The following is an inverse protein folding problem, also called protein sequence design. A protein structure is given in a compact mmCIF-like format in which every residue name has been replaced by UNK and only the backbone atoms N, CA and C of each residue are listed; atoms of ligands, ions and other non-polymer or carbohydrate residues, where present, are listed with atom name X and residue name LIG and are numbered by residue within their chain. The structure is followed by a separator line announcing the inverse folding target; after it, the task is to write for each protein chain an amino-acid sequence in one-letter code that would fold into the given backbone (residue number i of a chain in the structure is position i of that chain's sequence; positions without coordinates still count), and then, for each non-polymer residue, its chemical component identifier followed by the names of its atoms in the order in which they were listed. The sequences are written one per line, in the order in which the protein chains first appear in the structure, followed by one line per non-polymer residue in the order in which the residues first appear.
data_IF_649946913013
#
_entry.id   IF_649946913013
#
_cell.length_a   1.000
_cell.length_b   1.000
_cell.length_c   1.000
_cell.angle_alpha   90.00
_cell.angle_beta   90.00
_cell.angle_gamma   90.00
#
_symmetry.space_group_name_H-M   'P 1'
#
loop_
_entity.id
_entity.type
_entity.pdbx_description
1 polymer ?
#
# COMPACT_ATOMS: atom_id res chain seq x y z
N UNK A 1 5.63 -17.73 -6.30
CA UNK A 1 5.33 -18.51 -4.29
C UNK A 1 4.77 -16.87 -3.75
N UNK A 2 4.03 -17.13 -3.08
CA UNK A 2 3.26 -16.82 -1.98
C UNK A 2 4.10 -15.57 -1.45
N UNK A 3 3.98 -14.41 -1.35
CA UNK A 3 4.73 -13.40 -0.45
C UNK A 3 3.90 -12.51 0.57
N UNK A 4 2.82 -12.81 0.84
CA UNK A 4 1.65 -12.12 1.43
C UNK A 4 0.19 -13.20 0.77
N UNK A 5 -0.48 -13.98 2.57
CA UNK A 5 -1.59 -14.08 2.31
C UNK A 5 -2.67 -13.43 3.42
N UNK A 6 -3.60 -13.51 3.23
CA UNK A 6 -4.42 -12.83 4.27
C UNK A 6 -5.72 -13.84 4.09
N UNK A 7 -6.42 -14.76 4.71
CA UNK A 7 -7.46 -15.86 4.82
C UNK A 7 -8.53 -15.21 5.58
N UNK A 8 -9.80 -15.14 5.05
CA UNK A 8 -10.73 -15.37 6.17
C UNK A 8 -11.10 -13.94 7.18
N UNK A 9 -10.57 -13.13 6.81
CA UNK A 9 -10.13 -12.12 7.69
C UNK A 9 -11.66 -11.45 8.09
N UNK A 10 -12.09 -11.12 9.51
CA UNK A 10 -12.71 -10.31 9.67
C UNK A 10 -12.59 -9.02 10.60
N UNK A 11 -13.37 -8.04 10.75
CA UNK A 11 -13.22 -6.97 11.32
C UNK A 11 -14.53 -5.84 11.67
N UNK A 12 -14.80 -5.73 13.10
CA UNK A 12 -16.10 -4.35 13.38
C UNK A 12 -15.14 -3.61 14.26
N UNK A 13 -16.13 -2.63 14.27
CA UNK A 13 -15.68 -1.13 15.23
C UNK A 13 -17.01 -0.94 16.09
N UNK A 14 -17.18 -1.71 17.25
CA UNK A 14 -18.50 -1.85 17.83
C UNK A 14 -18.92 -3.02 16.96
N UNK A 15 -20.67 -2.54 16.79
CA UNK A 15 -21.52 -2.87 16.14
C UNK A 15 -21.30 -3.13 14.84
N UNK A 16 -20.68 -1.99 14.02
CA UNK A 16 -20.35 -2.07 12.41
C UNK A 16 -19.45 -3.05 12.10
N UNK A 17 -19.85 -4.24 11.47
CA UNK A 17 -18.59 -5.00 10.48
C UNK A 17 -18.53 -4.51 9.12
N UNK A 18 -16.84 -4.05 9.20
CA UNK A 18 -16.45 -3.78 7.97
C UNK A 18 -15.57 -4.42 7.03
N UNK A 19 -14.75 -5.85 7.71
CA UNK A 19 -14.75 -6.84 6.81
C UNK A 19 -15.47 -8.16 6.94
N UNK A 20 -15.75 -8.99 5.99
CA UNK A 20 -16.69 -10.18 5.92
C UNK A 20 -15.73 -11.05 5.13
N UNK A 21 -14.83 -11.96 6.05
CA UNK A 21 -14.28 -13.20 5.17
C UNK A 21 -13.84 -12.74 4.14
N UNK A 22 -12.98 -11.54 4.30
CA UNK A 22 -11.85 -11.35 3.14
C UNK A 22 -10.80 -12.30 3.07
N UNK A 23 -10.37 -12.80 2.00
CA UNK A 23 -9.29 -13.55 1.89
C UNK A 23 -8.40 -13.21 0.51
N UNK A 24 -7.18 -12.65 0.81
CA UNK A 24 -6.58 -12.00 -0.79
C UNK A 24 -4.92 -12.65 -0.71
N UNK A 25 -4.85 -13.04 -1.84
CA UNK A 25 -3.03 -13.78 -1.61
C UNK A 25 -2.30 -12.67 -2.68
N UNK A 26 -1.45 -12.51 -2.43
CA UNK A 26 0.04 -11.99 -3.29
C UNK A 26 1.06 -12.49 -3.46
N UNK A 27 1.50 -13.07 -5.21
CA UNK A 27 2.37 -13.79 -5.69
C UNK A 27 3.58 -12.89 -5.44
N UNK A 28 4.91 -13.28 -5.31
CA UNK A 28 6.50 -12.20 -5.48
C UNK A 28 6.41 -11.61 -7.07
N UNK A 29 6.64 -10.84 -6.94
CA UNK A 29 6.47 -9.31 -7.87
C UNK A 29 4.99 -9.32 -8.33
N UNK A 30 4.16 -9.68 -8.14
CA UNK A 30 2.88 -9.46 -8.23
C UNK A 30 2.43 -7.54 -7.90
N UNK A 31 1.61 -7.06 -9.04
CA UNK A 31 1.07 -5.67 -8.42
C UNK A 31 -0.67 -5.97 -8.02
N UNK A 32 -0.91 -5.54 -7.50
CA UNK A 32 -2.17 -5.74 -6.75
C UNK A 32 -3.08 -4.73 -6.39
N UNK A 33 -3.84 -4.14 -7.47
CA UNK A 33 -4.75 -2.76 -7.10
C UNK A 33 -6.16 -3.12 -6.44
N UNK A 34 -6.40 -2.40 -5.41
CA UNK A 34 -7.53 -2.13 -4.85
C UNK A 34 -8.84 -1.37 -4.90
N UNK A 35 -9.99 -1.67 -5.50
CA UNK A 35 -10.54 -0.31 -5.83
C UNK A 35 -12.05 -0.65 -5.64
N UNK A 36 -12.63 0.43 -5.74
CA UNK A 36 -14.09 0.29 -5.00
C UNK A 36 -14.76 2.00 -3.77
N UNK A 37 -16.01 1.77 -3.85
CA UNK A 37 -16.33 3.29 -3.06
C UNK A 37 -16.12 3.04 -1.15
N UNK A 38 -16.28 4.86 -1.25
CA UNK A 38 -15.58 5.13 -0.03
C UNK A 38 -15.87 4.30 1.15
N UNK A 39 -15.44 3.95 2.46
CA UNK A 39 -15.89 2.76 3.16
C UNK A 39 -16.49 1.74 2.81
N UNK A 40 -15.65 1.02 1.61
CA UNK A 40 -16.01 -0.23 1.55
C UNK A 40 -14.94 -1.30 2.18
N UNK A 41 -14.28 -1.04 3.47
CA UNK A 41 -13.19 -1.44 3.75
C UNK A 41 -11.51 -1.66 3.49
N UNK A 42 -11.61 -0.99 2.18
CA UNK A 42 -10.35 -0.89 1.11
C UNK A 42 -9.02 -0.72 2.71
N UNK A 43 -9.24 0.54 2.59
CA UNK A 43 -7.60 1.32 4.07
C UNK A 43 -7.86 0.41 5.13
N UNK A 44 -9.42 -0.43 5.79
CA UNK A 44 -8.96 -1.40 6.95
C UNK A 44 -8.59 -2.39 6.70
N UNK A 45 -8.78 -3.04 5.17
CA UNK A 45 -8.01 -4.18 5.25
C UNK A 45 -6.34 -4.17 5.14
N UNK A 46 -6.13 -2.73 4.73
CA UNK A 46 -4.78 -2.42 4.67
C UNK A 46 -3.81 -2.58 5.43
N UNK A 47 -4.91 -1.74 6.92
CA UNK A 47 -4.12 -1.53 8.00
C UNK A 47 -4.50 -2.99 8.86
N UNK A 48 -5.30 -3.51 8.68
CA UNK A 48 -4.94 -5.26 9.28
C UNK A 48 -3.97 -5.65 8.44
N UNK A 49 -3.84 -5.87 6.87
CA UNK A 49 -2.39 -6.67 6.66
C UNK A 49 -1.11 -6.05 7.11
N UNK A 50 -1.27 -4.40 7.54
CA UNK A 50 -0.08 -4.04 7.78
C UNK A 50 0.26 -3.92 9.41
N UNK A 51 -0.84 -4.71 9.84
CA UNK A 51 -1.14 -4.50 11.71
C UNK A 51 -0.81 -3.09 12.01
N UNK A 52 -1.39 -2.86 11.74
CA UNK A 52 -1.56 -1.15 12.30
C UNK A 52 -3.31 -0.80 12.83
N UNK A 53 -4.00 -2.02 12.55
CA UNK A 53 -5.23 -2.51 12.95
C UNK A 53 -5.40 -4.07 13.47
N UNK A 54 -6.02 -4.67 14.53
CA UNK A 54 -5.94 -5.92 14.68
C UNK A 54 -7.03 -6.38 13.72
N UNK A 55 -7.28 -7.62 13.75
CA UNK A 55 -8.67 -8.32 13.37
C UNK A 55 -9.15 -9.20 14.47
N UNK A 56 -10.52 -9.02 14.47
CA UNK A 56 -11.16 -10.32 15.07
C UNK A 56 -11.24 -11.55 14.61
N UNK A 57 -11.34 -11.91 13.69
CA UNK A 57 -10.62 -13.46 13.22
C UNK A 57 -9.60 -13.52 11.62
N UNK A 58 -9.25 -14.69 11.66
CA UNK A 58 -8.41 -14.55 10.40
C UNK A 58 -7.28 -15.23 10.66
N UNK A 59 -6.67 -14.87 9.51
CA UNK A 59 -4.95 -15.32 9.35
C UNK A 59 -4.12 -13.95 8.47
N UNK A 60 -2.91 -13.87 9.03
CA UNK A 60 -1.86 -13.23 8.36
C UNK A 60 -0.66 -13.43 8.21
N UNK A 61 -0.41 -13.77 6.84
CA UNK A 61 0.89 -14.56 6.47
C UNK A 61 1.78 -13.74 5.66
N UNK A 62 2.97 -13.84 5.84
CA UNK A 62 4.25 -13.36 5.01
C UNK A 62 5.12 -13.86 5.16
N UNK A 63 5.75 -14.46 3.68
CA UNK A 63 6.87 -15.36 3.29
C UNK A 63 6.82 -16.77 4.34
N UNK A 64 5.49 -17.52 4.20
CA UNK A 64 5.23 -17.97 5.03
C UNK A 64 4.87 -18.21 6.35
N UNK A 65 5.57 -17.13 6.62
CA UNK A 65 5.29 -16.98 8.39
C UNK A 65 4.00 -16.29 8.81
N UNK A 66 3.51 -16.93 9.84
CA UNK A 66 1.75 -16.92 10.23
C UNK A 66 2.15 -14.91 11.70
N UNK A 67 1.88 -14.32 10.95
CA UNK A 67 2.08 -12.88 12.00
C UNK A 67 0.91 -12.60 12.38
N UNK A 68 -0.53 -13.60 12.43
CA UNK A 68 -1.82 -13.92 12.73
C UNK A 68 -2.95 -15.14 12.52
N UNK A 69 -3.17 -15.98 13.52
CA UNK A 69 -4.21 -16.99 13.12
C UNK A 69 -5.21 -17.06 14.04
N UNK A 70 -6.19 -18.09 13.66
CA UNK A 70 -7.22 -17.72 15.04
C UNK A 70 -7.33 -18.74 15.77
N UNK A 71 -7.24 -18.87 17.10
CA UNK A 71 -7.08 -19.24 18.60
C UNK A 71 -8.47 -20.52 18.41
N UNK A 72 -8.32 -21.39 19.44
CA UNK A 72 -9.43 -22.35 19.45
C UNK A 72 -10.77 -22.19 19.86
N UNK A 73 -10.55 -20.82 20.06
CA UNK A 73 -11.79 -19.99 20.46
C UNK A 73 -12.92 -19.23 18.86
N UNK A 74 -12.02 -18.74 18.24
CA UNK A 74 -11.86 -18.43 16.97
C UNK A 74 -11.72 -16.50 16.97
N UNK A 75 -10.93 -16.32 18.27
CA UNK A 75 -10.38 -15.10 18.14
C UNK A 75 -8.95 -15.34 17.54
N UNK A 76 -8.33 -14.06 16.99
CA UNK A 76 -6.80 -14.04 16.18
C UNK A 76 -5.83 -13.81 17.73
N UNK A 77 -5.09 -14.68 17.24
CA UNK A 77 -4.03 -14.60 18.19
C UNK A 77 -2.96 -14.22 17.11
N UNK A 78 -2.20 -13.31 17.71
CA UNK A 78 -0.72 -12.82 17.04
C UNK A 78 0.37 -13.55 17.53
N UNK A 79 1.23 -13.44 16.75
CA UNK A 79 2.78 -14.29 17.02
C UNK A 79 3.23 -13.07 18.12
N UNK A 80 4.37 -13.92 18.56
CA UNK A 80 5.13 -13.04 19.44
C UNK A 80 5.86 -11.57 19.27
N UNK A 81 5.78 -10.85 20.05
CA UNK A 81 6.36 -9.30 19.56
C UNK A 81 7.66 -9.44 18.52
N UNK A 82 8.68 -10.52 19.39
CA UNK A 82 10.12 -10.88 18.53
C UNK A 82 9.52 -10.99 16.91
N UNK A 83 8.91 -12.23 16.32
CA UNK A 83 8.59 -12.16 15.28
C UNK A 83 7.71 -11.94 14.75
N UNK A 84 6.57 -10.83 14.87
CA UNK A 84 6.14 -9.49 14.71
C UNK A 84 7.19 -8.56 14.07
N UNK A 85 8.14 -8.14 14.87
CA UNK A 85 9.00 -7.11 15.03
C UNK A 85 9.95 -7.84 12.94
N UNK A 86 10.15 -8.92 13.26
CA UNK A 86 10.85 -9.27 12.06
C UNK A 86 9.95 -8.64 10.49
N UNK A 87 8.74 -9.96 10.63
CA UNK A 87 7.84 -9.70 10.23
C UNK A 87 7.46 -8.28 9.41
N UNK A 88 7.20 -6.98 10.08
CA UNK A 88 7.48 -5.87 9.92
C UNK A 88 8.58 -5.33 9.45
N UNK A 89 9.33 -6.19 9.17
CA UNK A 89 10.59 -5.60 8.13
C UNK A 89 10.29 -6.16 6.81
N UNK A 90 9.33 -6.90 6.58
CA UNK A 90 9.21 -7.29 5.10
C UNK A 90 8.58 -6.93 3.99
N UNK A 91 7.88 -5.62 5.25
CA UNK A 91 6.91 -4.78 3.91
C UNK A 91 6.74 -3.32 4.52
N UNK A 92 6.90 -2.44 3.45
CA UNK A 92 6.41 -0.68 3.62
C UNK A 92 5.36 -0.41 3.27
N UNK A 93 4.95 0.71 4.17
CA UNK A 93 3.52 1.54 3.73
C UNK A 93 3.97 2.87 3.79
N UNK A 94 2.90 3.00 2.85
CA UNK A 94 2.96 4.50 1.97
C UNK A 94 1.60 5.30 2.37
N UNK A 95 1.84 6.24 3.23
CA UNK A 95 -0.04 6.57 3.35
C UNK A 95 -0.54 7.76 2.60
N UNK A 96 -1.80 7.90 2.43
CA UNK A 96 -2.32 8.83 1.97
C UNK A 96 -1.56 10.13 2.27
N UNK A 97 -1.25 10.94 3.53
CA UNK A 97 -0.88 11.97 3.72
C UNK A 97 0.30 11.88 4.45
N UNK A 98 1.37 11.32 3.24
CA UNK A 98 2.64 11.29 3.87
C UNK A 98 3.07 10.65 5.16
N UNK A 99 2.95 11.61 6.03
CA UNK A 99 3.45 10.91 7.34
C UNK A 99 5.04 11.10 7.79
N UNK A 100 5.52 11.84 7.10
CA UNK A 100 6.78 12.62 7.42
C UNK A 100 7.41 12.92 8.88
N UNK A 101 8.18 12.66 9.13
CA UNK A 101 8.83 13.48 10.55
C UNK A 101 8.68 14.60 10.49
N UNK A 102 8.22 15.67 10.64
CA UNK A 102 8.20 17.12 10.81
C UNK A 102 9.73 17.49 11.23
N UNK A 103 10.27 17.30 11.92
CA UNK A 103 11.14 17.59 13.08
C UNK A 103 12.81 16.77 12.28
N UNK A 104 12.30 15.80 11.11
CA UNK A 104 13.78 15.56 10.13
C UNK A 104 13.80 16.29 9.15
N UNK A 105 14.95 16.17 8.50
CA UNK A 105 15.29 16.06 7.24
C UNK A 105 14.77 15.49 6.62
N UNK A 106 14.73 15.45 5.04
CA UNK A 106 14.85 14.24 3.93
C UNK A 106 15.64 12.93 4.16
N UNK A 107 17.01 13.48 4.63
CA UNK A 107 18.07 12.34 4.70
C UNK A 107 17.73 11.65 6.08
N UNK A 108 17.27 12.33 7.19
CA UNK A 108 16.81 11.70 8.32
C UNK A 108 15.77 10.94 7.92
N UNK A 109 15.10 11.58 7.30
CA UNK A 109 13.47 10.69 7.38
C UNK A 109 13.70 9.15 6.51
N UNK A 110 14.57 8.91 5.75
CA UNK A 110 14.94 8.01 5.39
C UNK A 110 16.39 6.95 5.92
N UNK A 111 17.07 7.43 6.60
CA UNK A 111 17.87 6.87 7.50
C UNK A 111 17.72 6.57 8.48
N UNK A 112 16.93 7.25 9.50
CA UNK A 112 16.53 7.08 11.25
C UNK A 112 16.49 5.59 11.48
N UNK A 113 15.17 4.75 10.90
CA UNK A 113 14.45 3.59 10.62
C UNK A 113 15.80 2.38 10.40
N UNK A 114 16.36 2.32 8.99
CA UNK A 114 17.78 1.85 9.14
C UNK A 114 18.88 1.54 9.87
N UNK A 115 19.06 2.92 10.45
CA UNK A 115 20.15 3.08 11.42
C UNK A 115 20.15 2.46 12.97
N UNK A 116 18.40 2.57 13.28
CA UNK A 116 18.32 2.41 15.13
C UNK A 116 17.44 1.40 15.23
N UNK A 117 16.44 1.04 13.84
CA UNK A 117 15.56 -0.21 13.92
C UNK A 117 16.28 -1.60 13.24
N UNK A 118 17.04 -1.30 12.28
CA UNK A 118 17.69 -2.44 11.45
C UNK A 118 19.41 -2.90 12.29
N UNK A 119 19.45 -1.39 12.71
CA UNK A 119 21.08 -1.80 13.05
C UNK A 119 22.15 -1.38 12.56
N UNK A 120 21.92 -1.51 10.90
CA UNK A 120 22.86 -0.83 9.37
C UNK A 120 23.34 0.44 9.97
N UNK A 121 24.82 -0.05 9.39
CA UNK A 121 25.94 0.83 8.80
C UNK A 121 25.79 2.18 8.71
N UNK A 122 26.03 3.30 9.36
CA UNK A 122 25.35 4.53 9.59
C UNK A 122 26.04 5.08 7.69
N UNK A 123 27.19 4.72 7.30
CA UNK A 123 27.66 5.65 6.14
C UNK A 123 27.21 4.20 4.73
N UNK A 124 26.74 2.97 4.82
CA UNK A 124 25.97 2.62 3.97
C UNK A 124 24.47 2.65 3.85
N UNK A 125 24.05 2.75 4.81
CA UNK A 125 22.44 4.21 4.80
C UNK A 125 22.29 4.99 4.31
N UNK A 126 23.25 5.58 4.44
CA UNK A 126 23.54 7.13 4.00
C UNK A 126 23.68 7.37 2.51
N UNK A 127 24.54 6.17 2.23
CA UNK A 127 24.72 5.58 0.44
C UNK A 127 23.60 6.00 -0.34
N UNK A 128 22.73 4.50 0.28
CA UNK A 128 21.82 3.99 0.13
C UNK A 128 20.73 5.05 0.04
N UNK A 129 20.21 5.87 1.17
CA UNK A 129 19.54 7.36 0.86
C UNK A 129 19.22 8.33 -0.10
N UNK A 130 21.04 8.52 -0.56
CA UNK A 130 21.31 9.31 -1.61
C UNK A 130 20.85 8.35 -3.01
N UNK A 131 21.20 7.01 -3.28
CA UNK A 131 20.38 6.54 -4.15
C UNK A 131 19.17 6.47 -4.50
N UNK A 132 18.35 6.92 -3.15
CA UNK A 132 17.13 6.57 -3.66
C UNK A 132 16.27 7.96 -3.67
N UNK A 133 17.19 9.21 -3.44
CA UNK A 133 17.09 10.72 -3.70
C UNK A 133 17.17 10.92 -4.69
N UNK A 134 18.04 10.61 -5.29
CA UNK A 134 18.11 10.26 -6.81
C UNK A 134 17.36 9.92 -7.59
N UNK A 135 16.93 8.54 -7.17
CA UNK A 135 15.66 8.34 -8.21
C UNK A 135 14.32 8.49 -7.68
N UNK A 136 14.19 9.31 -6.71
CA UNK A 136 12.85 9.73 -6.49
C UNK A 136 13.28 11.61 -7.25
N UNK A 137 13.89 11.51 -7.72
CA UNK A 137 14.19 13.07 -8.46
C UNK A 137 14.28 14.67 -7.30
N UNK A 138 14.95 14.13 -6.33
CA UNK A 138 14.53 14.83 -5.50
C UNK A 138 16.31 15.45 -5.03
N UNK A 139 17.28 15.13 -5.93
CA UNK A 139 18.40 15.79 -5.58
C UNK A 139 18.58 17.28 -5.02
N UNK A 140 19.66 17.24 -4.18
CA UNK A 140 19.87 19.01 -3.56
C UNK A 140 18.81 19.04 -2.45
N UNK A 141 18.11 18.09 -1.99
CA UNK A 141 17.05 18.38 -0.89
C UNK A 141 17.02 17.34 0.37
N UNK A 142 18.54 17.14 0.04
CA UNK A 142 18.65 16.13 1.60
C UNK A 142 18.44 17.17 2.88
N UNK A 143 19.03 18.13 2.99
CA UNK A 143 18.68 18.82 4.15
C UNK A 143 17.77 19.84 4.29
N UNK A 144 16.46 19.31 3.37
CA UNK A 144 15.28 20.11 3.37
C UNK A 144 14.26 19.52 4.36
N UNK A 145 13.89 20.02 5.35
CA UNK A 145 12.53 19.38 5.96
C UNK A 145 10.84 19.51 5.29
N UNK A 146 9.91 18.89 5.58
CA UNK A 146 8.41 18.66 4.97
C UNK A 146 8.14 19.36 4.53
N UNK A 147 7.74 20.67 5.31
CA UNK A 147 6.77 22.09 5.29
C UNK A 147 7.95 22.71 4.24
N UNK A 148 9.69 22.20 3.88
CA UNK A 148 9.88 23.50 2.58
C UNK A 148 9.59 22.48 1.21
N UNK A 149 8.80 20.95 1.50
CA UNK A 149 8.78 20.62 0.06
C UNK A 149 7.51 20.69 -0.15
N UNK A 150 7.21 19.96 -1.74
CA UNK A 150 5.73 20.34 -2.41
C UNK A 150 4.83 18.76 -1.68
N UNK A 151 3.67 18.96 -2.01
CA UNK A 151 2.95 17.76 -2.12
C UNK A 151 3.45 16.47 -1.96
N UNK A 152 3.98 16.73 -3.15
CA UNK A 152 4.35 15.47 -4.51
C UNK A 152 5.85 15.20 -4.19
N UNK A 153 6.85 16.03 -3.67
CA UNK A 153 8.19 15.74 -3.39
C UNK A 153 7.67 15.29 -1.83
N UNK A 154 6.95 15.46 -0.73
CA UNK A 154 6.63 14.81 0.54
C UNK A 154 6.61 13.54 0.13
N UNK A 155 5.34 13.09 -0.90
CA UNK A 155 4.77 12.01 -1.40
C UNK A 155 6.26 10.70 -2.06
N UNK A 156 6.92 11.43 -2.72
CA UNK A 156 8.30 10.74 -3.13
C UNK A 156 9.08 10.13 -1.61
N UNK A 157 9.53 11.16 -1.14
CA UNK A 157 10.11 11.44 0.11
C UNK A 157 9.64 10.10 0.73
N UNK A 158 8.34 9.98 0.94
CA UNK A 158 7.70 9.07 1.86
C UNK A 158 7.91 7.27 1.54
N UNK A 159 7.54 7.79 -0.36
CA UNK A 159 7.82 6.65 -1.17
C UNK A 159 9.69 6.13 -0.51
N UNK A 160 10.29 6.54 -0.87
CA UNK A 160 11.94 6.45 -0.64
C UNK A 160 12.12 5.98 1.01
N UNK A 161 11.11 6.78 2.13
CA UNK A 161 11.66 6.35 3.49
C UNK A 161 11.07 4.75 3.42
N UNK A 162 9.86 4.30 2.64
CA UNK A 162 9.64 2.81 2.46
C UNK A 162 10.63 2.08 1.74
N UNK A 163 10.94 2.70 0.76
CA UNK A 163 12.24 1.41 -0.05
C UNK A 163 13.26 1.28 0.86
N UNK A 164 13.55 2.19 2.01
CA UNK A 164 15.18 2.55 2.70
C UNK A 164 14.95 1.06 3.22
N UNK A 165 13.78 0.81 4.29
CA UNK A 165 14.05 -0.62 4.77
C UNK A 165 14.51 -1.94 4.31
N UNK A 166 14.36 -1.61 2.63
CA UNK A 166 14.96 -3.20 1.77
C UNK A 166 13.30 -3.83 1.62
N UNK A 167 12.18 -3.25 1.62
CA UNK A 167 10.92 -4.10 2.03
C UNK A 167 11.12 -5.08 0.83
N UNK A 168 10.33 -6.34 0.99
CA UNK A 168 9.81 -7.38 -0.17
C UNK A 168 8.68 -7.21 -1.11
N UNK A 169 7.87 -6.57 -0.38
CA UNK A 169 6.39 -5.74 -0.65
C UNK A 169 6.40 -4.32 -0.39
N UNK A 170 5.70 -3.68 -1.00
CA UNK A 170 4.83 -2.11 -0.35
C UNK A 170 3.71 -2.13 -0.66
N UNK A 171 2.95 -1.64 0.58
CA UNK A 171 1.30 -0.96 0.65
C UNK A 171 0.89 0.33 0.02
N UNK A 172 0.23 0.88 -0.51
CA UNK A 172 0.14 1.82 -1.03
C UNK A 172 -1.56 2.47 -0.23
N UNK A 173 -2.03 3.03 0.59
CA UNK A 173 -3.02 3.65 0.88
C UNK A 173 -3.44 4.69 0.47
N UNK A 174 -4.21 4.93 -0.70
CA UNK A 174 -4.41 5.86 -1.40
C UNK A 174 -3.34 7.00 -2.05
N UNK A 175 -2.29 6.51 -2.69
CA UNK A 175 -0.64 7.72 -2.61
C UNK A 175 -1.23 8.81 -3.16
N UNK A 176 -2.10 8.97 -3.80
CA UNK A 176 -2.25 10.26 -4.57
C UNK A 176 -3.40 11.05 -4.28
N UNK A 177 -4.72 10.97 -3.26
CA UNK A 177 -5.92 11.41 -2.84
C UNK A 177 -5.67 13.06 -2.37
N UNK A 178 -4.44 13.07 -1.91
CA UNK A 178 -4.20 14.76 -0.86
C UNK A 178 -3.09 15.15 -2.14
N UNK A 179 -3.41 14.94 -3.28
CA UNK A 179 -2.30 15.38 -4.22
C UNK A 179 -2.98 16.45 -5.33
N UNK A 180 -2.54 17.74 -5.97
CA UNK A 180 -3.49 18.01 -7.32
C UNK A 180 -3.19 17.18 -8.57
N UNK A 181 -3.89 17.51 -9.45
CA UNK A 181 -4.03 16.27 -10.67
C UNK A 181 -2.38 16.37 -10.99
N UNK A 182 -2.19 17.50 -11.24
CA UNK A 182 -0.69 17.65 -11.75
C UNK A 182 0.47 16.86 -11.08
N UNK A 183 0.38 16.90 -9.87
CA UNK A 183 1.76 15.68 -9.28
C UNK A 183 1.01 14.68 -8.81
N UNK A 184 0.09 13.98 -9.26
CA UNK A 184 -0.55 12.46 -8.87
C UNK A 184 0.03 11.89 -10.29
N UNK A 185 0.40 12.50 -11.44
CA UNK A 185 0.99 12.44 -12.49
C UNK A 185 2.36 11.64 -12.34
N UNK A 186 2.79 12.68 -11.37
CA UNK A 186 4.56 12.37 -10.89
C UNK A 186 4.74 11.11 -10.18
N UNK A 187 3.92 11.14 -8.91
CA UNK A 187 3.57 9.98 -8.00
C UNK A 187 3.69 8.79 -8.89
N UNK A 188 2.22 8.49 -9.52
CA UNK A 188 2.11 7.30 -10.48
C UNK A 188 2.94 6.29 -11.10
N UNK A 189 3.75 7.83 -12.23
CA UNK A 189 4.60 7.57 -12.69
C UNK A 189 6.02 6.81 -11.31
N UNK A 190 6.11 7.50 -10.58
CA UNK A 190 7.15 6.10 -9.39
C UNK A 190 6.74 5.43 -9.34
N UNK A 191 5.67 5.01 -8.99
CA UNK A 191 4.76 3.23 -8.57
C UNK A 191 5.00 2.60 -10.28
N UNK A 192 5.07 3.20 -11.15
CA UNK A 192 4.84 2.78 -12.47
C UNK A 192 6.60 1.82 -12.76
N UNK A 193 7.50 3.22 -12.29
CA UNK A 193 8.50 2.40 -12.40
C UNK A 193 9.07 1.56 -11.43
N UNK A 194 8.62 1.56 -10.19
CA UNK A 194 8.61 0.02 -9.63
C UNK A 194 8.01 -0.94 -9.46
N UNK A 195 6.72 -0.56 -10.37
CA UNK A 195 6.74 -1.99 -11.14
C UNK A 195 7.29 -2.73 -12.28
N UNK A 196 7.34 -2.03 -13.04
CA UNK A 196 8.62 -2.28 -13.75
C UNK A 196 10.28 -3.06 -13.28
N UNK A 197 10.05 -2.90 -11.92
CA UNK A 197 11.48 -2.97 -11.37
C UNK A 197 10.97 -4.56 -10.44
N UNK A 198 9.95 -5.22 -10.93
CA UNK A 198 8.97 -6.75 -10.02
C UNK A 198 9.17 -5.89 -8.52
N UNK A 199 9.02 -4.95 -7.87
CA UNK A 199 8.38 -4.68 -6.87
C UNK A 199 7.03 -5.27 -6.32
N UNK A 200 6.95 -6.07 -5.52
CA UNK A 200 5.66 -6.73 -5.52
C UNK A 200 4.70 -5.38 -4.41
N UNK A 201 3.77 -5.34 -4.84
CA UNK A 201 2.84 -4.09 -4.45
C UNK A 201 1.26 -4.51 -4.20
N UNK A 202 0.48 -3.97 -3.31
CA UNK A 202 -1.06 -3.74 -2.87
C UNK A 202 -1.18 -2.50 -2.92
N UNK A 203 -2.20 -1.72 -3.82
CA UNK A 203 -2.51 -0.62 -4.08
C UNK A 203 -4.05 -0.21 -3.78
N UNK A 204 -4.38 0.66 -2.55
CA UNK A 204 -5.84 1.42 -2.74
C UNK A 204 -5.77 2.30 -3.33
N UNK A 205 -6.26 2.33 -4.79
CA UNK A 205 -6.20 3.51 -5.46
C UNK A 205 -7.86 3.95 -6.11
N UNK A 206 -7.93 5.20 -6.18
CA UNK A 206 -9.29 5.51 -6.91
C UNK A 206 -8.85 5.85 -8.56
N UNK A 207 -7.62 5.78 -8.95
CA UNK A 207 -6.84 6.09 -9.96
C UNK A 207 -7.62 4.77 -11.01
N UNK A 208 -8.59 4.83 -12.04
CA UNK A 208 -8.78 3.43 -12.35
C UNK A 208 -8.29 3.50 -13.51
N UNK A 209 -7.56 4.59 -14.78
CA UNK A 209 -6.89 4.05 -15.25
C UNK A 209 -5.32 3.49 -15.18
N UNK A 210 -4.58 3.63 -14.22
CA UNK A 210 -3.57 3.44 -13.17
C UNK A 210 -3.82 2.18 -12.96
N UNK A 211 -5.00 1.73 -12.36
CA UNK A 211 -5.04 0.51 -11.56
C UNK A 211 -4.89 -0.76 -13.02
N UNK A 212 -5.88 0.09 -14.42
CA UNK A 212 -5.95 -0.65 -15.49
C UNK A 212 -4.23 -0.83 -15.88
N UNK A 213 -3.59 0.27 -15.96
CA UNK A 213 -1.95 0.22 -17.05
C UNK A 213 -1.16 -0.70 -16.37
N UNK A 214 -1.73 -0.72 -14.62
CA UNK A 214 0.00 -1.03 -14.04
C UNK A 214 -0.26 -2.52 -12.81
N UNK A 215 -1.69 -2.33 -12.65
CA UNK A 215 -1.71 -3.84 -11.79
C UNK A 215 -2.13 -5.15 -12.84
N UNK A 216 -1.40 -6.23 -12.22
CA UNK A 216 -1.43 -7.56 -12.62
C UNK A 216 -2.63 -7.97 -12.41
N UNK A 217 -3.39 -7.81 -11.55
CA UNK A 217 -4.64 -8.07 -10.89
C UNK A 217 -5.65 -6.84 -10.47
N UNK A 218 -6.79 -6.83 -10.14
CA UNK A 218 -7.97 -5.92 -9.63
C UNK A 218 -8.73 -6.20 -8.82
N UNK A 219 -9.00 -6.58 -7.49
CA UNK A 219 -9.54 -6.46 -6.67
C UNK A 219 -10.79 -5.24 -6.13
N UNK A 220 -11.87 -5.33 -6.65
CA UNK A 220 -13.08 -4.49 -6.82
C UNK A 220 -13.88 -4.81 -4.94
N UNK A 221 -13.97 -4.18 -4.20
CA UNK A 221 -14.32 -4.23 -3.11
C UNK A 221 -15.75 -3.29 -2.91
N UNK A 222 -16.55 -3.68 -2.21
CA UNK A 222 -17.91 -3.20 -2.01
C UNK A 222 -18.43 -3.62 -0.41
N UNK A 223 -19.04 -2.35 0.30
CA UNK A 223 -19.77 -3.17 1.70
C UNK A 223 -18.70 -4.07 2.60
N UNK A 224 -17.41 -4.04 2.52
CA UNK A 224 -16.64 -5.63 3.09
C UNK A 224 -16.81 -6.34 2.83
N UNK A 225 -17.38 -6.65 1.69
CA UNK A 225 -16.57 -7.98 0.72
C UNK A 225 -15.61 -7.62 -0.58
N UNK A 226 -15.15 -8.40 -1.02
CA UNK A 226 -14.83 -8.81 -2.57
C UNK A 226 -16.03 -9.22 -3.15
N UNK A 227 -16.12 -8.45 -4.34
CA UNK A 227 -17.14 -8.50 -5.33
C UNK A 227 -17.18 -9.18 -6.37
N UNK A 228 -15.49 -8.50 -7.10
CA UNK A 228 -14.93 -8.75 -8.20
C UNK A 228 -13.70 -8.61 -8.49
N UNK A 229 -12.93 -9.74 -9.00
CA UNK A 229 -11.32 -10.20 -8.73
C UNK A 229 -10.78 -10.77 -9.94
N UNK A 230 -10.19 -9.94 -10.70
CA UNK A 230 -9.39 -10.70 -12.08
C UNK A 230 -8.57 -9.69 -12.58
N UNK A 231 -8.22 -10.24 -13.82
CA UNK A 231 -7.08 -9.53 -14.73
C UNK A 231 -8.05 -7.46 -14.87
N UNK A 232 -6.80 -6.33 -14.83
CA UNK A 232 -7.61 -5.14 -15.69
C UNK A 232 -9.04 -5.44 -16.31
N UNK A 233 -8.35 -5.71 -17.44
CA UNK A 233 -9.28 -6.21 -18.67
C UNK A 233 -10.70 -6.45 -18.30
N UNK A 234 -10.64 -7.73 -17.33
CA UNK A 234 -11.72 -8.22 -16.96
C UNK A 234 -12.64 -7.37 -15.77
N UNK A 235 -12.20 -6.90 -15.01
CA UNK A 235 -13.13 -6.05 -13.86
C UNK A 235 -12.74 -4.68 -14.45
N UNK A 236 -11.91 -4.25 -15.03
CA UNK A 236 -12.38 -2.70 -15.59
C UNK A 236 -12.19 -2.33 -16.03
N UNK A 237 -12.33 -2.84 -17.74
CA UNK A 237 -12.96 -2.84 -19.26
C UNK A 237 -14.06 -3.70 -19.36
N UNK A 238 -14.44 -4.30 -18.77
CA UNK A 238 -15.59 -5.81 -18.96
C UNK A 238 -16.00 -6.71 -18.10
N UNK A 239 -16.63 -5.44 -16.74
CA UNK A 239 -16.57 -5.96 -15.69
C UNK A 239 -18.04 -6.75 -15.48
N UNK A 240 -17.87 -8.34 -15.40
CA UNK A 240 -18.98 -9.33 -14.86
C UNK A 240 -20.12 -8.78 -13.85
N UNK A 241 -19.41 -8.36 -12.96
CA UNK A 241 -20.48 -8.12 -11.63
C UNK A 241 -21.53 -6.49 -11.87
N UNK A 242 -22.48 -6.24 -11.82
CA UNK A 242 -23.43 -5.38 -11.55
C UNK A 242 -22.77 -4.24 -11.08
N UNK A 243 -22.43 -4.59 -9.87
CA UNK A 243 -22.11 -3.58 -8.88
C UNK A 243 -20.84 -3.29 -9.29
N UNK A 244 -20.00 -3.46 -9.91
CA UNK A 244 -18.82 -3.35 -10.45
C UNK A 244 -18.83 -2.16 -11.66
N UNK A 245 -20.18 -2.79 -12.28
CA UNK A 245 -20.81 -1.73 -13.46
C UNK A 245 -21.03 -0.57 -13.04
N UNK A 246 -22.15 -0.47 -11.69
CA UNK A 246 -22.48 0.52 -11.62
C UNK A 246 -21.45 1.66 -11.02
N UNK A 247 -20.07 0.92 -10.40
CA UNK A 247 -19.03 2.06 -10.01
C UNK A 247 -18.71 2.49 -10.65
N UNK A 248 -17.97 1.44 -12.00
CA UNK A 248 -17.22 2.00 -12.68
C UNK A 248 -17.59 3.25 -14.06
N UNK A 249 -19.49 3.14 -14.38
CA UNK A 249 -19.73 4.14 -14.82
C UNK A 249 -19.93 5.72 -14.12
N UNK A 250 -19.49 5.70 -12.81
CA UNK A 250 -19.18 6.94 -12.86
C UNK A 250 -17.89 7.93 -12.89
N UNK A 251 -16.86 6.84 -13.20
CA UNK A 251 -15.61 7.05 -13.61
C UNK A 251 -15.82 7.79 -15.26
N UNK A 252 -16.48 6.37 -16.27
CA UNK A 252 -16.18 6.66 -17.63
C UNK A 252 -17.16 8.25 -17.63
N UNK A 253 -17.67 8.83 -16.63
CA UNK A 253 -18.43 10.04 -17.69
C UNK A 253 -16.92 11.46 -16.93
N UNK A 254 -16.31 11.08 -16.69
CA UNK A 254 -15.44 12.12 -16.29
C UNK A 254 -14.30 12.38 -17.22
N UNK A 255 -13.92 11.35 -18.23
CA UNK A 255 -12.99 11.13 -19.29
C UNK A 255 -13.43 12.15 -20.51
N UNK A 256 -14.62 12.52 -20.55
CA UNK A 256 -15.04 13.01 -21.48
C UNK A 256 -15.61 14.78 -21.57
N UNK A 257 -14.34 15.23 -20.45
CA UNK A 257 -14.81 16.64 -20.64
C UNK A 257 -13.43 17.38 -20.93
N UNK A 258 -12.19 16.71 -21.15
CA UNK A 258 -11.24 17.23 -21.01
C UNK A 258 -10.36 16.35 -22.61
N UNK A 259 -11.03 16.35 -23.67
CA UNK A 259 -10.54 16.82 -25.50
C UNK A 259 -10.58 18.36 -25.52
#
# INVERSE_FOLDING_TARGET
MSLFEINNVRKSFGDLTVLHDISVKVDEGEVVAIIGPSGSGKSTLLRCATMLETMDSGELIYLDEKAAHNDPAGHTAYASPADLRRIKGYFGLVFQNFNLFPHFSVMRNLTEAPIHVQKRERGEVEKEARELIRKMGLEGKENYYPQQLSGGQQQRVAIARALAMNPKMLFFDEPTSALDPELTGEILKVIRQLAQEKMTMVIVTHEMGFARDVADRVIFMDGGYIVEEGRPEDVISNPSEERTKQFLARFSGQGAINE
#
